data_IF_536630712352
#
_entry.id   IF_536630712352
#
_cell.length_a   1.000
_cell.length_b   1.000
_cell.length_c   1.000
_cell.angle_alpha   90.00
_cell.angle_beta   90.00
_cell.angle_gamma   90.00
#
_symmetry.space_group_name_H-M   'P 1'
#
loop_
_entity.id
_entity.type
_entity.pdbx_description
1 polymer ?
#
# COMPACT_ATOMS: atom_id res chain seq x y z
N UNK A 1 19.76 -1.65 -8.78
CA UNK A 1 19.72 -1.36 -9.99
C UNK A 1 19.86 -2.60 -11.00
N UNK A 2 20.36 -3.70 -10.67
CA UNK A 2 20.08 -5.16 -11.68
C UNK A 2 18.65 -5.83 -11.76
N UNK A 3 17.79 -5.82 -10.53
CA UNK A 3 16.37 -5.92 -10.49
C UNK A 3 15.63 -5.45 -11.45
N UNK A 4 15.71 -4.14 -11.07
CA UNK A 4 14.79 -3.31 -11.84
C UNK A 4 15.20 -2.69 -13.04
N UNK A 5 16.34 -2.87 -13.71
CA UNK A 5 16.49 -2.84 -15.40
C UNK A 5 15.71 -4.49 -15.94
N UNK A 6 16.06 -5.49 -15.06
CA UNK A 6 15.72 -6.86 -15.75
C UNK A 6 13.82 -6.87 -15.79
N UNK A 7 13.21 -6.37 -15.07
CA UNK A 7 12.19 -6.13 -14.65
C UNK A 7 11.37 -5.06 -16.23
N UNK A 8 12.13 -4.20 -16.31
CA UNK A 8 11.73 -3.16 -17.67
C UNK A 8 12.08 -3.86 -18.61
N UNK A 9 12.90 -5.03 -19.06
CA UNK A 9 12.76 -5.87 -20.03
C UNK A 9 12.31 -6.76 -20.60
N UNK A 10 11.66 -7.22 -19.24
CA UNK A 10 10.55 -8.44 -19.29
C UNK A 10 9.05 -7.82 -19.63
N UNK A 11 8.97 -6.20 -18.96
CA UNK A 11 7.77 -5.65 -19.20
C UNK A 11 8.14 -5.22 -21.22
N UNK A 12 8.78 -4.81 -21.64
CA UNK A 12 9.04 -4.28 -22.64
C UNK A 12 9.03 -5.76 -23.85
N UNK A 13 9.81 -6.85 -23.50
CA UNK A 13 9.80 -7.98 -23.97
C UNK A 13 8.23 -8.44 -24.34
N UNK A 14 6.94 -8.65 -23.22
CA UNK A 14 6.32 -8.75 -22.96
C UNK A 14 5.15 -8.16 -23.74
N UNK A 15 5.43 -6.72 -23.65
CA UNK A 15 4.49 -6.28 -24.78
C UNK A 15 5.31 -5.73 -26.31
N UNK A 16 6.31 -6.28 -26.71
CA UNK A 16 6.85 -6.59 -28.16
C UNK A 16 6.07 -7.71 -29.01
N UNK A 17 5.96 -8.85 -27.92
CA UNK A 17 5.68 -10.17 -28.83
C UNK A 17 4.29 -10.29 -27.89
N UNK A 18 3.38 -9.16 -28.10
CA UNK A 18 2.02 -9.18 -27.76
C UNK A 18 1.39 -10.34 -26.47
N UNK A 19 2.27 -10.54 -25.65
CA UNK A 19 1.64 -11.07 -24.34
C UNK A 19 0.73 -10.34 -23.48
N UNK A 20 1.09 -9.00 -23.31
CA UNK A 20 0.38 -7.86 -22.89
C UNK A 20 -0.19 -6.79 -23.80
N UNK A 21 -1.10 -6.24 -24.20
CA UNK A 21 -1.26 -4.57 -24.23
C UNK A 21 -2.24 -3.48 -23.37
N UNK A 22 -2.26 -2.43 -23.71
CA UNK A 22 -2.80 -1.53 -22.80
C UNK A 22 -4.31 -1.73 -23.33
N UNK A 23 -5.65 -2.02 -22.91
CA UNK A 23 -6.95 -2.17 -23.19
C UNK A 23 -7.22 -0.87 -24.27
N UNK A 24 -8.17 -1.29 -24.71
CA UNK A 24 -8.51 0.11 -25.81
C UNK A 24 -7.46 0.57 -26.55
N UNK A 25 -6.70 0.14 -27.13
CA UNK A 25 -4.98 1.03 -27.17
C UNK A 25 -5.05 1.82 -28.36
N UNK A 26 -6.61 1.18 -29.09
CA UNK A 26 -6.45 2.51 -30.60
C UNK A 26 -7.60 3.52 -30.36
N UNK A 27 -7.66 3.84 -29.11
CA UNK A 27 -8.44 4.93 -28.27
C UNK A 27 -7.22 5.10 -26.76
N UNK A 28 -6.04 5.43 -27.40
CA UNK A 28 -5.23 5.72 -26.53
C UNK A 28 -5.15 4.79 -24.76
N UNK A 29 -5.69 4.14 -24.92
CA UNK A 29 -5.47 2.91 -23.85
C UNK A 29 -6.11 3.20 -22.63
N UNK A 30 -6.47 2.28 -21.63
CA UNK A 30 -6.90 2.73 -20.36
C UNK A 30 -5.72 2.52 -19.57
N UNK A 31 -5.33 3.34 -18.38
CA UNK A 31 -4.13 3.29 -17.55
C UNK A 31 -4.51 2.06 -16.63
N UNK A 32 -3.38 1.20 -16.19
CA UNK A 32 -3.28 -0.10 -15.66
C UNK A 32 -4.69 -1.08 -15.80
N UNK A 33 -5.19 -0.94 -17.40
CA UNK A 33 -5.87 -2.16 -17.69
C UNK A 33 -5.60 -2.55 -18.96
N UNK A 34 -5.21 -3.71 -18.90
CA UNK A 34 -4.17 -4.37 -20.33
C UNK A 34 -4.90 -6.08 -20.65
N UNK A 35 -5.43 -6.07 -22.14
CA UNK A 35 -5.22 -7.49 -22.89
C UNK A 35 -4.11 -8.47 -22.95
N UNK A 36 -4.77 -9.60 -22.70
CA UNK A 36 -3.76 -10.41 -22.97
C UNK A 36 -3.55 -10.92 -24.27
N UNK A 37 -2.64 -10.86 -25.18
CA UNK A 37 -2.77 -11.54 -26.48
C UNK A 37 -2.57 -13.32 -26.63
N UNK A 38 -2.38 -13.77 -27.85
CA UNK A 38 -2.07 -14.98 -27.54
C UNK A 38 -1.51 -15.69 -26.94
N UNK A 39 -0.32 -15.29 -26.76
CA UNK A 39 0.65 -16.01 -25.36
C UNK A 39 0.46 -15.83 -24.73
N UNK A 40 0.22 -14.46 -24.50
CA UNK A 40 -0.51 -14.17 -22.92
C UNK A 40 -1.47 -15.20 -22.55
N UNK A 41 -2.51 -14.61 -23.06
CA UNK A 41 -3.81 -15.58 -22.62
C UNK A 41 -3.33 -17.32 -22.25
N UNK A 42 -2.49 -17.81 -23.26
CA UNK A 42 -2.40 -19.68 -22.99
C UNK A 42 -1.46 -19.47 -21.79
N UNK A 43 -0.62 -18.78 -21.33
CA UNK A 43 0.43 -18.62 -20.41
C UNK A 43 -0.52 -18.89 -19.03
N UNK A 44 -1.26 -17.37 -18.74
CA UNK A 44 -2.56 -17.11 -18.20
C UNK A 44 -2.97 -18.30 -17.28
N UNK A 45 -3.73 -19.22 -18.65
CA UNK A 45 -4.92 -19.92 -18.20
C UNK A 45 -3.64 -21.05 -17.78
N UNK A 46 -2.53 -21.62 -18.46
CA UNK A 46 -1.32 -22.30 -17.58
C UNK A 46 -1.32 -21.99 -16.15
N UNK A 47 -0.97 -21.23 -16.09
CA UNK A 47 -0.64 -20.70 -14.70
C UNK A 47 -2.13 -21.64 -13.92
N UNK A 48 -3.03 -20.40 -14.31
CA UNK A 48 -4.16 -20.85 -13.32
C UNK A 48 -4.43 -22.20 -13.14
N UNK A 49 -4.74 -22.92 -14.33
CA UNK A 49 -4.76 -24.30 -13.83
C UNK A 49 -3.59 -25.07 -12.98
N UNK A 50 -2.67 -25.12 -13.18
CA UNK A 50 -1.69 -25.54 -12.32
C UNK A 50 -1.86 -25.26 -10.78
N UNK A 51 -2.18 -23.67 -10.62
CA UNK A 51 -2.38 -23.30 -9.26
C UNK A 51 -3.43 -23.91 -8.72
N UNK A 52 -4.82 -23.88 -9.96
CA UNK A 52 -6.08 -24.75 -9.09
C UNK A 52 -5.92 -26.14 -9.05
N UNK A 53 -4.99 -26.83 -9.94
CA UNK A 53 -4.88 -28.96 -9.59
C UNK A 53 -3.74 -28.81 -8.03
N UNK A 54 -3.31 -27.58 -8.14
CA UNK A 54 -2.18 -27.85 -6.85
C UNK A 54 -2.63 -27.63 -5.62
N UNK A 55 -3.58 -26.68 -5.46
CA UNK A 55 -4.40 -26.69 -4.58
C UNK A 55 -5.13 -27.68 -4.40
N UNK A 56 -5.90 -28.04 -5.05
CA UNK A 56 -7.23 -28.62 -4.81
C UNK A 56 -7.23 -30.10 -5.06
N UNK A 57 -6.19 -30.54 -5.42
CA UNK A 57 -5.66 -31.96 -5.75
C UNK A 57 -4.63 -32.47 -4.98
N UNK A 58 -3.60 -31.78 -4.45
CA UNK A 58 -2.70 -32.29 -3.64
C UNK A 58 -3.27 -31.79 -2.31
N UNK A 59 -4.19 -31.07 -1.84
CA UNK A 59 -4.59 -31.13 -0.18
C UNK A 59 -6.17 -31.57 -0.09
N UNK A 60 -5.88 -32.19 0.93
CA UNK A 60 -7.41 -33.50 1.18
C UNK A 60 -7.97 -32.26 1.11
N UNK A 61 -7.91 -31.39 2.38
CA UNK A 61 -8.82 -30.76 2.99
C UNK A 61 -9.36 -29.02 2.44
N UNK A 62 -8.65 -28.94 1.19
CA UNK A 62 -9.40 -28.18 0.13
C UNK A 62 -9.90 -27.92 -1.04
N UNK A 63 -11.19 -27.50 -1.02
CA UNK A 63 -11.50 -27.47 -2.13
C UNK A 63 -12.10 -26.24 -2.93
N UNK A 64 -12.36 -26.16 -4.22
CA UNK A 64 -12.21 -25.43 -5.30
C UNK A 64 -13.78 -24.84 -4.93
N UNK A 65 -14.05 -23.27 -5.18
CA UNK A 65 -14.98 -22.09 -5.13
C UNK A 65 -14.65 -21.20 -5.75
N UNK A 66 -15.78 -20.98 -6.85
CA UNK A 66 -15.42 -19.80 -7.76
C UNK A 66 -16.98 -19.04 -7.82
N UNK A 67 -16.81 -17.93 -6.45
CA UNK A 67 -17.88 -16.75 -6.22
C UNK A 67 -18.04 -15.92 -7.06
N UNK A 68 -19.55 -15.51 -7.22
CA UNK A 68 -19.44 -14.13 -8.15
C UNK A 68 -18.61 -13.39 -8.27
N UNK A 69 -18.51 -12.33 -8.83
CA UNK A 69 -17.62 -11.06 -8.97
C UNK A 69 -18.36 -10.46 -8.45
N UNK A 70 -20.07 -10.36 -8.36
CA UNK A 70 -20.61 -9.06 -7.98
C UNK A 70 -21.41 -9.64 -7.31
N UNK A 71 -20.86 -9.19 -5.74
CA UNK A 71 -21.85 -9.91 -4.19
C UNK A 71 -22.92 -9.11 -3.94
N UNK A 72 -23.70 -8.84 -2.70
CA UNK A 72 -24.39 -7.85 -1.87
C UNK A 72 -23.80 -7.28 -1.07
N UNK A 73 -24.01 -5.82 -1.58
CA UNK A 73 -23.27 -4.84 -0.65
C UNK A 73 -23.02 -5.30 0.94
N UNK A 74 -24.28 -5.49 1.98
CA UNK A 74 -24.55 -6.29 3.22
C UNK A 74 -23.03 -7.00 3.37
N UNK A 75 -22.29 -7.75 2.67
CA UNK A 75 -21.06 -8.90 2.65
C UNK A 75 -20.14 -7.79 3.09
N UNK A 76 -20.31 -7.00 2.12
CA UNK A 76 -18.54 -5.81 2.16
C UNK A 76 -18.59 -5.28 3.35
N UNK A 77 -20.00 -5.11 3.53
CA UNK A 77 -20.46 -4.15 5.01
C UNK A 77 -19.84 -5.14 6.09
N UNK A 78 -20.16 -6.38 6.47
CA UNK A 78 -19.96 -6.92 7.38
C UNK A 78 -19.10 -7.81 7.77
N UNK A 79 -17.65 -7.86 6.43
CA UNK A 79 -16.22 -7.78 6.49
C UNK A 79 -15.61 -6.64 6.76
N UNK A 80 -16.46 -5.82 7.07
CA UNK A 80 -15.58 -4.20 7.11
C UNK A 80 -15.24 -3.65 5.79
N UNK A 81 -14.80 -4.29 4.67
CA UNK A 81 -14.18 -3.76 3.44
C UNK A 81 -14.72 -2.37 3.22
N UNK A 82 -16.39 -2.38 3.09
CA UNK A 82 -16.92 -1.34 2.45
C UNK A 82 -16.62 0.11 3.66
N UNK A 83 -16.09 -0.24 5.14
CA UNK A 83 -15.96 1.41 5.35
C UNK A 83 -14.35 1.01 6.02
N UNK A 84 -13.82 0.00 6.03
CA UNK A 84 -12.61 0.30 6.06
C UNK A 84 -11.03 0.04 5.25
N UNK A 85 -11.66 -0.57 4.20
CA UNK A 85 -10.98 -0.93 2.90
C UNK A 85 -10.29 0.65 2.10
N UNK A 86 -9.97 1.70 2.64
CA UNK A 86 -9.81 3.00 2.51
C UNK A 86 -8.28 3.88 3.08
N UNK A 87 -7.19 3.81 1.49
CA UNK A 87 -6.04 4.41 2.09
C UNK A 87 -6.24 6.07 1.76
N UNK A 88 -5.12 6.27 2.76
CA UNK A 88 -5.64 8.14 3.07
C UNK A 88 -4.35 8.22 2.08
N UNK A 89 -4.77 8.86 0.93
CA UNK A 89 -3.64 8.92 -0.20
C UNK A 89 -3.51 10.24 -0.70
N UNK A 90 -2.05 10.93 -0.51
CA UNK A 90 -1.75 12.45 -0.65
C UNK A 90 -0.91 12.49 -2.21
N UNK A 91 -1.00 13.57 -2.96
CA UNK A 91 -0.26 14.01 -4.04
C UNK A 91 1.09 14.64 -3.52
N UNK A 92 2.15 14.79 -4.37
CA UNK A 92 2.92 15.84 -3.96
C UNK A 92 3.30 16.45 -5.56
N UNK A 93 3.31 17.74 -5.66
CA UNK A 93 2.95 18.56 -6.60
C UNK A 93 4.29 18.91 -7.85
N UNK A 94 4.84 18.71 -6.79
CA UNK A 94 6.59 18.63 -7.76
C UNK A 94 6.97 17.46 -8.04
N UNK A 95 6.92 16.42 -7.63
CA UNK A 95 6.83 15.00 -8.38
C UNK A 95 5.89 14.48 -9.01
N UNK A 96 4.59 15.17 -9.31
CA UNK A 96 3.51 14.14 -9.58
C UNK A 96 3.24 12.60 -9.10
N UNK A 97 3.56 12.88 -8.20
CA UNK A 97 3.64 11.29 -7.34
C UNK A 97 2.85 11.02 -6.09
N UNK A 98 2.60 9.94 -6.17
CA UNK A 98 0.73 9.95 -5.18
C UNK A 98 1.55 8.73 -3.82
N UNK A 99 1.30 9.18 -2.88
CA UNK A 99 1.81 8.04 -2.32
C UNK A 99 0.80 8.35 -0.84
N UNK A 100 0.87 6.99 -0.23
CA UNK A 100 0.04 6.32 1.22
C UNK A 100 0.88 7.48 2.27
N UNK A 101 -0.36 8.23 2.64
CA UNK A 101 0.24 9.35 3.99
C UNK A 101 -0.01 8.62 5.14
N UNK A 102 -0.16 7.23 5.32
CA UNK A 102 -0.16 6.69 6.74
C UNK A 102 1.69 5.99 6.80
N UNK A 103 1.44 5.28 5.12
CA UNK A 103 2.79 4.92 5.05
C UNK A 103 4.13 6.02 5.48
N UNK A 104 4.37 6.97 4.47
CA UNK A 104 4.84 8.10 4.67
C UNK A 104 5.02 8.89 6.44
N UNK A 105 4.07 8.48 7.16
CA UNK A 105 4.37 8.89 8.85
C UNK A 105 5.20 7.71 9.64
N UNK A 106 5.05 6.53 9.12
CA UNK A 106 5.27 5.06 9.54
C UNK A 106 6.67 5.25 9.27
N UNK A 107 7.04 5.31 7.88
CA UNK A 107 8.23 5.72 7.69
C UNK A 107 9.11 6.62 8.47
N UNK A 108 8.91 8.25 9.07
CA UNK A 108 9.27 8.78 9.71
C UNK A 108 9.25 8.31 10.98
N UNK A 109 8.67 7.33 11.77
CA UNK A 109 8.13 6.68 12.40
C UNK A 109 9.86 5.70 12.67
N UNK A 110 10.02 5.16 11.54
CA UNK A 110 10.98 4.31 11.70
C UNK A 110 12.29 4.75 11.72
N UNK A 111 12.17 6.26 11.47
CA UNK A 111 13.52 7.24 11.09
C UNK A 111 14.09 6.99 12.41
N UNK A 112 13.07 7.62 13.31
CA UNK A 112 13.41 7.65 14.83
C UNK A 112 13.73 6.76 15.01
N UNK A 113 13.39 5.39 15.40
CA UNK A 113 13.84 4.39 16.05
C UNK A 113 15.25 4.12 15.34
N UNK A 114 15.81 4.42 14.09
CA UNK A 114 16.93 3.62 13.48
C UNK A 114 17.89 4.85 14.67
N UNK A 115 17.48 6.56 14.34
CA UNK A 115 18.15 7.13 14.87
C UNK A 115 18.56 6.87 16.71
N UNK A 116 17.95 5.80 17.36
CA UNK A 116 17.79 5.66 18.99
C UNK A 116 18.48 4.24 19.00
N UNK A 117 18.66 3.43 17.72
CA UNK A 117 19.32 2.14 17.71
C UNK A 117 20.91 2.85 17.21
N UNK A 118 20.80 3.86 16.31
CA UNK A 118 22.36 4.02 15.66
C UNK A 118 23.10 4.58 17.17
N UNK A 119 22.55 5.53 17.86
CA UNK A 119 22.92 5.91 19.20
C UNK A 119 23.53 4.91 20.39
N UNK A 120 22.36 3.82 20.29
CA UNK A 120 22.40 2.82 21.49
C UNK A 120 23.69 1.67 20.76
N UNK A 121 23.49 1.49 19.47
CA UNK A 121 24.89 0.93 18.57
C UNK A 121 26.48 1.49 18.75
N UNK A 122 26.58 2.82 18.94
CA UNK A 122 27.74 3.50 18.89
C UNK A 122 28.13 3.17 20.45
N UNK A 123 27.27 3.40 21.31
CA UNK A 123 27.60 3.87 23.09
C UNK A 123 27.93 2.26 23.16
N UNK A 124 27.37 1.30 22.76
CA UNK A 124 27.69 -0.89 22.66
C UNK A 124 29.14 -0.44 22.32
N UNK A 125 29.40 0.02 21.00
CA UNK A 125 30.55 -0.07 20.80
C UNK A 125 32.15 0.67 21.36
N UNK A 126 31.29 1.83 22.10
CA UNK A 126 32.24 2.39 22.80
C UNK A 126 32.57 2.03 24.73
N UNK A 127 31.57 1.43 24.81
CA UNK A 127 31.80 0.77 26.00
C UNK A 127 32.43 -0.96 26.22
N UNK A 128 32.11 -1.48 25.78
CA UNK A 128 32.32 -3.05 25.39
C UNK A 128 31.17 -3.56 26.16
N UNK A 129 31.99 -4.91 27.29
CA UNK A 129 31.65 -5.76 27.83
C UNK A 129 30.26 -5.56 29.35
N UNK A 130 31.12 -4.24 29.74
CA UNK A 130 30.04 -3.44 30.33
C UNK A 130 29.16 -2.72 30.26
N UNK A 131 28.46 -2.83 28.82
CA UNK A 131 27.64 -1.51 28.29
C UNK A 131 25.91 -2.62 29.11
N UNK A 132 25.13 -1.60 29.72
CA UNK A 132 24.06 -1.68 29.98
C UNK A 132 23.30 -0.97 29.02
N UNK A 133 22.59 -1.63 28.20
CA UNK A 133 21.73 -0.82 27.05
C UNK A 133 20.50 -0.87 27.96
N UNK A 134 19.93 -1.15 28.43
CA UNK A 134 18.22 -0.61 28.97
C UNK A 134 18.87 0.39 29.62
N UNK A 135 19.69 0.61 30.99
CA UNK A 135 20.19 1.96 31.26
C UNK A 135 20.28 3.27 30.66
N UNK A 136 21.29 2.46 29.45
CA UNK A 136 21.79 4.06 28.70
C UNK A 136 20.18 4.40 27.53
N UNK A 137 19.14 3.59 27.23
CA UNK A 137 18.30 4.35 26.64
C UNK A 137 17.33 4.72 27.33
N UNK A 138 17.25 4.56 29.36
CA UNK A 138 16.47 5.26 30.16
C UNK A 138 16.82 6.50 30.94
N UNK A 139 18.30 6.55 30.84
CA UNK A 139 19.01 7.70 30.95
C UNK A 139 19.77 8.38 29.83
N UNK A 140 19.97 8.13 28.41
CA UNK A 140 20.80 9.05 28.11
C UNK A 140 19.74 9.91 27.03
N UNK A 141 20.47 11.40 27.31
CA UNK A 141 19.29 12.48 26.38
C UNK A 141 18.95 12.74 25.64
N UNK A 142 19.90 12.58 24.70
CA UNK A 142 19.81 11.62 22.67
C UNK A 142 18.55 11.07 22.57
N UNK A 143 18.98 9.89 23.00
CA UNK A 143 17.66 8.55 22.87
C UNK A 143 16.50 8.79 23.99
N UNK A 144 16.22 9.23 24.79
CA UNK A 144 15.07 9.81 25.82
C UNK A 144 14.72 11.50 24.64
N UNK A 145 14.93 12.24 24.15
CA UNK A 145 13.97 12.80 23.36
C UNK A 145 13.91 12.19 22.07
N UNK A 146 14.76 11.43 21.06
CA UNK A 146 14.31 10.80 20.05
C UNK A 146 12.83 9.87 20.78
N UNK A 147 13.09 9.30 21.50
CA UNK A 147 11.91 8.48 22.00
C UNK A 147 10.87 9.15 22.47
N UNK A 148 11.21 10.82 23.00
CA UNK A 148 9.63 11.42 23.34
C UNK A 148 9.15 11.75 21.73
N UNK A 149 10.03 12.26 20.70
CA UNK A 149 9.36 12.62 19.39
C UNK A 149 8.61 11.64 18.89
N UNK A 150 8.95 10.27 18.69
CA UNK A 150 8.85 9.26 18.27
C UNK A 150 7.66 8.77 18.67
N UNK A 151 7.30 8.85 19.78
CA UNK A 151 6.30 8.33 20.64
C UNK A 151 4.80 9.33 20.57
N UNK A 152 5.21 11.11 20.72
CA UNK A 152 4.20 11.73 20.53
C UNK A 152 3.57 11.75 18.82
N UNK A 153 4.75 11.18 17.89
CA UNK A 153 4.18 11.21 16.78
C UNK A 153 3.21 9.80 15.92
N UNK A 154 3.73 8.93 17.16
CA UNK A 154 2.89 7.58 16.85
C UNK A 154 1.71 7.94 17.48
N UNK A 155 1.55 8.50 18.98
CA UNK A 155 0.02 8.73 19.55
C UNK A 155 -1.00 9.20 18.47
N UNK A 156 -0.01 10.97 18.04
CA UNK A 156 -0.83 11.73 17.07
C UNK A 156 -1.20 10.94 15.82
N UNK A 157 -0.98 10.18 15.47
CA UNK A 157 -0.67 9.03 14.68
C UNK A 157 -1.29 8.35 14.59
N UNK A 158 -1.77 7.40 15.68
CA UNK A 158 -2.63 6.18 15.69
C UNK A 158 -3.70 6.91 16.38
N UNK A 159 -4.47 8.01 16.86
CA UNK A 159 -5.25 8.75 17.00
C UNK A 159 -5.88 9.52 16.03
N UNK A 160 -5.39 9.87 14.27
CA UNK A 160 -5.33 10.26 13.16
C UNK A 160 -6.67 9.39 12.44
N UNK A 161 -5.70 7.49 12.21
CA UNK A 161 -6.12 6.35 12.18
C UNK A 161 -7.43 6.18 12.61
N UNK A 162 -7.46 6.16 13.86
CA UNK A 162 -8.51 5.74 14.48
C UNK A 162 -9.86 6.62 14.36
N UNK A 163 -9.45 7.76 14.66
CA UNK A 163 -10.74 8.91 14.23
C UNK A 163 -11.30 8.77 12.75
N UNK A 164 -10.36 8.64 11.62
CA UNK A 164 -10.21 8.69 10.12
C UNK A 164 -10.01 10.50 9.96
N UNK A 165 -9.08 10.57 10.54
CA UNK A 165 -8.90 12.59 10.31
C UNK A 165 -7.85 12.43 9.51
N UNK A 166 -8.60 13.02 8.03
CA UNK A 166 -7.25 12.78 7.24
C UNK A 166 -6.99 14.25 7.09
N UNK A 167 -7.37 15.01 7.96
CA UNK A 167 -6.63 16.72 8.18
C UNK A 167 -5.65 16.43 9.14
N UNK A 168 -5.89 15.75 9.83
CA UNK A 168 -4.67 15.73 10.97
C UNK A 168 -3.39 14.58 10.36
N UNK A 169 -3.58 13.82 9.75
CA UNK A 169 -2.72 13.01 8.93
C UNK A 169 -1.98 14.15 8.16
N UNK A 170 -2.22 15.06 7.47
CA UNK A 170 -1.93 15.66 6.61
C UNK A 170 -0.82 17.34 7.64
N UNK A 171 -1.30 17.34 8.50
CA UNK A 171 -1.21 18.61 9.21
C UNK A 171 0.08 17.56 9.96
N UNK A 172 0.20 16.32 10.59
CA UNK A 172 1.44 15.76 11.05
C UNK A 172 2.75 15.90 9.77
N UNK A 173 2.19 15.21 8.53
CA UNK A 173 2.90 15.53 7.77
C UNK A 173 4.27 16.46 7.46
N UNK A 174 3.17 17.77 7.61
CA UNK A 174 3.75 18.93 7.34
C UNK A 174 4.46 19.19 8.76
N UNK A 175 3.70 19.38 9.95
CA UNK A 175 4.64 19.53 11.31
C UNK A 175 6.12 18.81 11.38
N UNK A 176 6.28 17.36 11.26
CA UNK A 176 7.53 16.79 11.06
C UNK A 176 8.41 16.62 9.40
N UNK A 177 7.29 17.59 8.89
CA UNK A 177 8.24 18.50 7.50
C UNK A 177 8.67 17.04 7.02
N UNK A 178 8.11 16.49 6.73
CA UNK A 178 7.84 15.26 5.66
C UNK A 178 8.24 15.46 4.38
N UNK A 179 9.37 14.86 3.58
CA UNK A 179 9.67 15.35 1.97
C UNK A 179 9.47 14.03 1.29
N UNK A 180 8.93 14.47 0.03
CA UNK A 180 9.10 13.48 -0.94
C UNK A 180 10.13 12.61 -1.34
N UNK A 181 9.91 11.54 -1.15
CA UNK A 181 11.08 10.48 -1.92
C UNK A 181 12.10 10.92 -2.83
N UNK A 182 11.03 11.51 -3.68
CA UNK A 182 11.54 11.82 -5.50
C UNK A 182 12.28 13.36 -5.27
N UNK A 183 11.26 14.12 -4.92
CA UNK A 183 11.56 15.54 -5.36
C UNK A 183 12.65 15.77 -3.82
N UNK A 184 12.43 15.30 -2.84
CA UNK A 184 12.81 16.14 -1.38
C UNK A 184 11.70 17.56 -1.11
N UNK A 185 10.71 17.68 -1.73
CA UNK A 185 10.31 18.65 -1.72
C UNK A 185 9.00 18.63 -0.19
N UNK A 186 8.44 19.35 -0.02
CA UNK A 186 6.78 19.74 0.94
C UNK A 186 5.90 19.68 0.28
N UNK A 187 5.66 20.09 -1.07
CA UNK A 187 4.74 20.65 -1.64
C UNK A 187 3.31 19.57 -1.48
N UNK A 188 3.20 19.61 -0.42
CA UNK A 188 1.95 18.52 -0.12
C UNK A 188 0.40 18.55 -0.36
N UNK A 189 -1.00 17.94 -1.34
CA UNK A 189 -1.81 18.64 -1.43
C UNK A 189 -2.60 17.94 -0.19
N UNK A 190 -3.94 17.70 0.06
CA UNK A 190 -4.68 17.65 0.90
C UNK A 190 -4.75 15.69 1.06
N UNK A 191 -5.09 15.29 2.09
CA UNK A 191 -5.38 13.88 1.90
C UNK A 191 -6.28 13.66 1.53
N UNK A 192 -6.31 12.74 0.67
CA UNK A 192 -7.80 11.87 0.00
C UNK A 192 -8.15 10.91 0.73
N UNK A 193 -9.24 10.37 0.59
CA UNK A 193 -9.67 9.08 1.21
C UNK A 193 -9.67 7.98 -0.25
N UNK A 194 -9.35 7.11 -0.29
CA UNK A 194 -9.11 6.54 -1.78
C UNK A 194 -10.04 4.96 -1.45
N UNK A 195 -11.24 4.89 -1.67
CA UNK A 195 -11.78 3.47 -1.25
C UNK A 195 -11.09 2.78 -2.51
N UNK A 196 -10.66 1.50 -1.83
CA UNK A 196 -9.80 0.47 -3.20
C UNK A 196 -11.21 -0.47 -3.32
N UNK A 197 -12.36 -0.37 -3.09
CA UNK A 197 -13.49 -1.12 -3.34
C UNK A 197 -14.49 -0.26 -5.07
N UNK A 198 -13.77 -0.55 -5.83
CA UNK A 198 -14.66 -0.49 -7.40
C UNK A 198 -16.41 -0.99 -7.33
N UNK A 199 -17.01 -0.03 -7.32
CA UNK A 199 -18.51 0.02 -7.57
C UNK A 199 -18.67 0.27 -8.64
N UNK A 200 -20.18 -0.74 -9.01
CA UNK A 200 -21.22 -0.41 -10.12
C UNK A 200 -22.69 -0.13 -9.93
N UNK A 201 -23.39 0.45 -10.79
CA UNK A 201 -24.78 0.15 -10.75
C UNK A 201 -25.49 -0.67 -10.95
N UNK A 202 -26.07 -1.63 -10.87
CA UNK A 202 -27.07 -2.65 -11.32
C UNK A 202 -28.14 -2.56 -11.33
N UNK A 203 -28.97 -2.77 -12.24
CA UNK A 203 -30.45 -2.03 -12.51
C UNK A 203 -30.51 -2.15 -14.11
N UNK A 204 -31.41 -1.98 -14.59
CA UNK A 204 -32.12 -1.29 -16.12
C UNK A 204 -32.63 -0.13 -15.75
N UNK A 205 -32.43 0.49 -15.06
CA UNK A 205 -32.68 2.05 -14.63
C UNK A 205 -32.53 2.50 -13.74
N UNK A 206 -32.37 3.81 -13.62
CA UNK A 206 -31.51 4.74 -12.89
C UNK A 206 -32.46 4.52 -11.17
N UNK A 207 -33.86 4.87 -10.99
CA UNK A 207 -35.05 4.63 -10.01
C UNK A 207 -34.32 3.09 -9.14
N UNK A 208 -34.08 2.01 -9.98
CA UNK A 208 -34.13 0.72 -9.35
C UNK A 208 -32.97 0.61 -9.52
N UNK A 209 -31.84 0.67 -9.42
CA UNK A 209 -30.38 0.59 -9.39
C UNK A 209 -30.14 0.13 -8.36
N UNK A 210 -29.44 -1.14 -7.87
CA UNK A 210 -28.78 -1.44 -6.78
C UNK A 210 -27.08 -1.09 -7.10
N UNK A 211 -26.22 -0.29 -6.25
CA UNK A 211 -25.13 0.11 -6.08
C UNK A 211 -24.43 -1.58 -5.71
N UNK A 212 -23.79 -1.96 -6.38
CA UNK A 212 -23.01 -3.44 -6.10
C UNK A 212 -21.12 -2.99 -6.15
N UNK A 213 -20.62 -3.87 -5.49
CA UNK A 213 -19.10 -3.96 -5.72
C UNK A 213 -18.64 -4.97 -6.55
N UNK A 214 -17.36 -5.06 -7.01
CA UNK A 214 -16.76 -5.70 -7.62
C UNK A 214 -16.25 -6.40 -6.40
N UNK A 215 -16.11 -7.83 -6.49
CA UNK A 215 -15.03 -8.79 -5.31
C UNK A 215 -13.37 -8.45 -5.33
N UNK A 216 -13.44 -7.83 -4.21
CA UNK A 216 -11.73 -7.34 -3.76
C UNK A 216 -10.57 -8.83 -3.87
N UNK A 217 -9.65 -8.74 -4.16
CA UNK A 217 -8.71 -9.04 -4.74
C UNK A 217 -7.90 -9.75 -3.48
N UNK A 218 -8.35 -9.53 -2.29
CA UNK A 218 -7.57 -10.03 -0.80
C UNK A 218 -9.13 -10.62 -0.12
#
# INVERSE_FOLDING_TARGET
>A
MAQEDLFKKIVAHAKEYGFVFPSSEIYDGLSAVYDYGQNGVELKNNIKRYWWDAMTQLNENIVGLDSAIFMHPTIWKASGHVDAFNDPLIDNRDSKKRYRADVLIEDEIAKFDDKINKEVAKAAKKFGEGFDEKLYRETNPRVLEHTAKRNELHERYAKAMNDMNLEELRQIILDYGIVCPISGTKNWTEVRQFNLMFSTEMGSTADGSMRVYLRPET
#
